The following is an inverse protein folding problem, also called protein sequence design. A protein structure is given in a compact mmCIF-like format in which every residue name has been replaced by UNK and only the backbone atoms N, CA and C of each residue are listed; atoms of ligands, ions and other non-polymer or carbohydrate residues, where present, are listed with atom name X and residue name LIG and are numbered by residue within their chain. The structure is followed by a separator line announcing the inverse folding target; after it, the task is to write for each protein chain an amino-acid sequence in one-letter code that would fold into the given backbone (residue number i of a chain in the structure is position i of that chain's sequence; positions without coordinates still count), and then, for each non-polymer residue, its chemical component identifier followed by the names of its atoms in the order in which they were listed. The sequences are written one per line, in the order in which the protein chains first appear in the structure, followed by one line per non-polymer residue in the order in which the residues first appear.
data_IF_314967275357
#
_entry.id   IF_314967275357
#
_cell.length_a   1.000
_cell.length_b   1.000
_cell.length_c   1.000
_cell.angle_alpha   90.00
_cell.angle_beta   90.00
_cell.angle_gamma   90.00
#
_symmetry.space_group_name_H-M   'P 1'
#
loop_
_entity.id
_entity.type
_entity.pdbx_description
1 polymer ?
#
# COMPACT_ATOMS: atom_id res chain seq x y z
N UNK A 1 29.02 -14.40 -6.33
CA UNK A 1 28.30 -14.48 -5.57
C UNK A 1 26.56 -13.75 -6.00
N UNK A 2 25.96 -14.46 -5.37
CA UNK A 2 24.50 -13.66 -6.08
C UNK A 2 23.92 -13.06 -4.33
N UNK A 3 24.07 -11.39 -4.48
CA UNK A 3 23.28 -11.06 -3.19
C UNK A 3 22.11 -11.38 -3.66
N UNK A 4 21.27 -12.43 -3.06
CA UNK A 4 20.17 -12.32 -2.64
C UNK A 4 19.52 -10.86 -2.33
N UNK A 5 18.94 -10.24 -3.32
CA UNK A 5 18.37 -9.39 -2.95
C UNK A 5 17.01 -9.50 -2.40
N UNK A 6 17.26 -9.49 -0.69
CA UNK A 6 15.63 -9.41 0.15
C UNK A 6 14.96 -8.58 -0.58
N UNK A 7 13.88 -8.05 -0.48
CA UNK A 7 12.99 -7.23 -0.90
C UNK A 7 12.32 -7.03 0.47
N UNK A 8 12.92 -5.72 0.96
CA UNK A 8 11.64 -5.84 1.98
C UNK A 8 10.86 -4.63 2.23
N UNK A 9 10.01 -5.02 3.07
CA UNK A 9 8.89 -3.93 3.19
C UNK A 9 9.37 -2.50 3.30
N UNK A 10 10.07 -1.80 3.59
CA UNK A 10 10.86 -0.31 2.88
C UNK A 10 10.72 -0.13 2.06
N UNK A 11 11.66 -1.70 1.01
CA UNK A 11 11.87 -0.99 -0.68
C UNK A 11 10.48 -1.18 -1.32
N UNK A 12 9.52 -1.78 -1.18
CA UNK A 12 8.18 -1.93 -1.52
C UNK A 12 7.20 -0.34 -1.16
N UNK A 13 7.69 -0.29 0.19
CA UNK A 13 6.69 0.88 0.55
C UNK A 13 7.52 2.04 -0.01
N UNK A 14 9.13 2.50 0.05
CA UNK A 14 9.20 3.22 -1.08
C UNK A 14 9.17 3.45 -2.56
N UNK A 15 9.19 2.35 -2.69
CA UNK A 15 8.54 2.22 -4.44
C UNK A 15 7.24 2.92 -4.51
N UNK A 16 6.27 2.73 -3.71
CA UNK A 16 5.00 2.83 -3.42
C UNK A 16 4.85 4.39 -3.12
N UNK A 17 5.63 4.93 -2.28
CA UNK A 17 5.65 6.23 -1.76
C UNK A 17 5.94 7.19 -3.17
N UNK A 18 7.17 6.94 -4.00
CA UNK A 18 7.51 7.60 -5.14
C UNK A 18 6.49 7.41 -5.74
N UNK A 19 5.57 6.09 -6.32
CA UNK A 19 5.05 6.25 -7.34
C UNK A 19 3.30 7.35 -6.91
N UNK A 20 3.13 7.50 -5.77
CA UNK A 20 2.20 8.13 -5.22
C UNK A 20 2.58 9.78 -4.76
N UNK A 21 4.00 9.83 -4.90
CA UNK A 21 3.79 11.58 -4.41
C UNK A 21 3.76 12.67 -5.08
N UNK A 22 3.17 12.28 -6.39
CA UNK A 22 2.45 13.26 -7.48
C UNK A 22 1.08 13.58 -7.00
N UNK A 23 0.53 12.68 -6.40
CA UNK A 23 -0.39 12.46 -6.34
C UNK A 23 -1.18 13.85 -4.79
N UNK A 24 -1.80 14.55 -4.82
CA UNK A 24 -1.98 15.86 -4.16
C UNK A 24 -3.20 15.61 -3.21
N UNK A 25 -3.84 14.41 -3.35
CA UNK A 25 -4.49 13.60 -2.02
C UNK A 25 -3.82 12.40 -1.36
N UNK A 26 -2.99 11.97 -2.34
CA UNK A 26 -1.92 10.78 -1.06
C UNK A 26 -1.35 11.70 0.37
N UNK A 27 -1.72 11.30 1.42
CA UNK A 27 -1.53 11.95 2.87
C UNK A 27 -0.32 10.93 3.66
N UNK A 28 -0.66 9.41 3.43
CA UNK A 28 0.53 9.20 4.04
C UNK A 28 0.51 8.06 3.79
N UNK A 29 1.79 7.41 3.44
CA UNK A 29 2.19 5.51 3.08
C UNK A 29 2.80 4.88 4.39
N UNK A 30 2.14 3.73 4.48
CA UNK A 30 2.62 2.73 5.58
C UNK A 30 2.90 1.54 4.88
N UNK A 31 4.15 1.22 5.24
CA UNK A 31 4.53 -0.54 4.47
C UNK A 31 4.74 -1.49 5.46
N UNK A 32 4.35 -2.87 5.61
CA UNK A 32 4.59 -3.64 6.66
C UNK A 32 4.73 -4.60 5.75
N UNK A 33 5.32 -6.05 6.42
CA UNK A 33 5.50 -7.25 6.13
C UNK A 33 4.56 -8.51 6.94
N UNK A 34 3.01 -8.66 6.55
CA UNK A 34 2.88 -10.13 7.22
C UNK A 34 2.60 -11.02 6.81
N UNK A 35 3.32 -11.99 7.35
CA UNK A 35 3.95 -13.60 6.71
C UNK A 35 4.84 -13.16 5.77
N UNK A 36 4.19 -13.46 4.34
CA UNK A 36 5.16 -13.66 3.28
C UNK A 36 4.40 -12.52 2.38
N UNK A 37 3.21 -11.36 2.78
CA UNK A 37 2.86 -10.71 1.97
C UNK A 37 3.01 -9.24 2.59
N UNK A 38 3.79 -8.62 1.57
CA UNK A 38 3.90 -7.15 1.69
C UNK A 38 2.40 -6.26 1.71
N UNK A 39 2.24 -5.57 2.65
CA UNK A 39 1.24 -4.56 2.81
C UNK A 39 1.21 -3.17 2.82
N UNK A 40 0.82 -2.80 2.06
CA UNK A 40 0.78 -1.42 1.34
C UNK A 40 -0.75 -0.80 2.03
N UNK A 41 -0.58 0.67 2.88
CA UNK A 41 -1.68 1.30 3.37
C UNK A 41 -1.03 2.88 3.04
N UNK A 42 -2.20 3.11 1.81
CA UNK A 42 -2.43 4.66 1.69
C UNK A 42 -3.75 5.19 2.26
N UNK A 43 -3.46 6.57 3.14
CA UNK A 43 -4.23 7.31 3.27
C UNK A 43 -4.39 8.06 2.73
N UNK A 44 -5.29 8.53 1.86
CA UNK A 44 -5.77 9.61 1.02
C UNK A 44 -6.72 10.64 1.54
N UNK A 45 -7.11 12.13 0.61
CA UNK A 45 -8.05 12.75 1.04
C UNK A 45 -9.38 12.04 0.63
N UNK A 46 -10.43 12.27 0.78
CA UNK A 46 -11.95 12.20 0.20
C UNK A 46 -11.35 12.20 -1.45
N UNK A 47 -11.24 11.01 -2.11
CA UNK A 47 -11.54 10.76 -3.70
C UNK A 47 -12.17 10.01 -4.25
N UNK A 48 -12.68 10.75 -5.40
CA UNK A 48 -13.79 10.38 -6.49
C UNK A 48 -13.11 9.25 -7.23
N UNK A 49 -13.98 8.75 -7.54
CA UNK A 49 -13.73 6.87 -8.05
C UNK A 49 -12.69 6.68 -9.77
N UNK A 50 -12.65 8.30 -10.12
CA UNK A 50 -11.19 8.43 -11.21
C UNK A 50 -10.00 8.80 -10.91
N UNK A 51 -10.30 9.38 -9.47
CA UNK A 51 -8.81 8.79 -8.75
C UNK A 51 -8.62 8.19 -8.01
N UNK A 52 -9.32 6.99 -7.56
CA UNK A 52 -9.30 5.71 -7.40
C UNK A 52 -8.79 5.03 -8.28
N UNK A 53 -9.04 5.14 -9.47
CA UNK A 53 -8.44 4.43 -10.59
C UNK A 53 -7.15 4.61 -11.31
N UNK A 54 -6.54 6.04 -11.22
CA UNK A 54 -5.57 6.59 -11.07
C UNK A 54 -4.42 5.49 -9.93
N UNK A 55 -5.20 5.64 -9.17
CA UNK A 55 -4.30 4.63 -7.57
C UNK A 55 -3.82 3.08 -8.25
N UNK A 56 -5.23 2.78 -8.69
CA UNK A 56 -4.80 1.25 -9.17
C UNK A 56 -3.63 1.23 -10.55
N UNK A 57 -3.93 1.98 -11.24
CA UNK A 57 -2.86 1.96 -12.28
C UNK A 57 -1.60 2.72 -11.59
N UNK A 58 -1.31 3.01 -10.65
CA UNK A 58 0.16 3.30 -9.85
C UNK A 58 0.15 2.14 -8.89
N UNK A 59 -0.37 1.51 -8.24
CA UNK A 59 -0.48 -0.05 -7.54
C UNK A 59 0.19 -1.05 -8.89
N UNK A 60 0.08 -1.17 -10.05
CA UNK A 60 0.07 -2.02 -10.70
C UNK A 60 1.52 -1.61 -11.13
N UNK A 61 2.53 -0.75 -11.45
CA UNK A 61 3.67 -0.61 -11.64
C UNK A 61 4.42 -0.40 -10.86
N UNK A 62 4.01 -0.62 -9.30
CA UNK A 62 4.96 -1.12 -8.18
C UNK A 62 4.52 -2.83 -8.25
N UNK A 63 3.71 -2.99 -8.44
CA UNK A 63 3.95 -4.72 -8.35
C UNK A 63 4.44 -5.20 -9.70
N UNK A 64 4.48 -4.78 -11.14
CA UNK A 64 5.75 -4.67 -12.40
C UNK A 64 7.20 -4.47 -12.01
N UNK A 65 7.56 -3.61 -10.67
CA UNK A 65 9.27 -3.73 -10.13
C UNK A 65 9.27 -4.72 -9.16
N UNK A 66 8.18 -5.29 -8.68
CA UNK A 66 8.21 -6.62 -7.61
C UNK A 66 7.45 -7.70 -8.05
N UNK A 67 7.35 -8.53 -9.22
CA UNK A 67 6.99 -9.80 -9.62
C UNK A 67 6.87 -11.10 -9.08
N UNK A 68 7.40 -11.35 -8.10
CA UNK A 68 7.33 -12.14 -7.23
C UNK A 68 7.54 -12.10 -5.93
N UNK A 69 7.06 -10.61 -5.55
CA UNK A 69 6.71 -10.13 -4.24
C UNK A 69 4.74 -10.27 -4.35
N UNK A 70 4.59 -10.95 -3.07
CA UNK A 70 2.64 -11.51 -2.87
C UNK A 70 2.50 -9.30 -2.12
N UNK A 71 1.51 -8.66 -2.97
CA UNK A 71 1.87 -7.22 -2.52
C UNK A 71 0.25 -7.62 -2.41
N UNK A 72 -0.44 -6.33 -1.04
CA UNK A 72 -1.59 -6.09 -0.88
C UNK A 72 -1.43 -4.47 -0.70
N UNK A 73 -2.65 -4.13 -1.54
CA UNK A 73 -2.84 -2.37 -1.22
C UNK A 73 -3.74 -2.14 -0.68
N UNK A 74 -4.02 -1.27 0.83
CA UNK A 74 -5.58 -0.76 1.12
C UNK A 74 -5.62 0.55 0.98
N UNK A 75 -6.47 0.90 0.59
CA UNK A 75 -7.02 2.36 0.82
C UNK A 75 -7.14 3.06 1.74
N UNK A 76 -7.42 3.84 2.77
CA UNK A 76 -7.66 4.41 3.80
C UNK A 76 -8.83 5.53 3.96
N UNK A 77 -9.62 5.48 3.91
CA UNK A 77 -10.82 6.71 4.00
C UNK A 77 -10.49 7.19 5.17
N UNK A 78 -10.05 8.34 4.86
CA UNK A 78 -9.40 9.54 5.99
C UNK A 78 -11.01 10.09 7.07
N UNK A 79 -12.60 9.76 6.33
CA UNK A 79 -13.37 10.10 6.91
C UNK A 79 -13.79 8.84 7.69
N UNK A 80 -12.84 7.94 7.88
CA UNK A 80 -13.58 6.58 8.77
C UNK A 80 -12.43 6.67 9.83
N UNK A 81 -11.17 6.73 9.59
CA UNK A 81 -9.57 7.17 10.52
C UNK A 81 -10.18 8.07 11.73
N UNK A 82 -10.44 7.61 12.97
CA UNK A 82 -9.71 8.58 14.36
C UNK A 82 -8.84 8.05 14.67
N UNK A 83 -7.28 8.59 14.05
CA UNK A 83 -6.39 8.63 14.98
C UNK A 83 -5.28 7.22 14.64
N UNK A 84 -5.01 6.70 13.28
CA UNK A 84 -4.60 5.58 13.14
C UNK A 84 -2.94 5.53 12.89
N UNK A 85 -1.94 4.64 13.41
CA UNK A 85 -0.45 4.99 13.67
C UNK A 85 -0.35 3.89 13.19
N UNK A 86 0.45 3.67 12.77
CA UNK A 86 1.64 2.14 11.91
C UNK A 86 1.57 0.81 12.66
N UNK A 87 1.28 1.07 13.97
CA UNK A 87 1.67 -0.20 14.92
C UNK A 87 0.44 -0.50 14.92
N UNK A 88 -0.98 0.00 15.20
CA UNK A 88 -2.47 -0.52 14.79
C UNK A 88 -2.91 -0.76 13.39
N UNK A 89 -2.15 -0.75 12.04
CA UNK A 89 -2.20 -1.09 10.76
C UNK A 89 -1.90 -2.62 10.50
N UNK A 90 -0.50 -3.11 11.10
CA UNK A 90 0.57 -3.97 10.70
C UNK A 90 0.16 -5.15 11.93
N UNK A 91 -0.94 -4.62 12.87
CA UNK A 91 -0.80 -5.96 13.73
C UNK A 91 -2.66 -6.69 13.83
N UNK A 92 -2.59 -7.45 12.82
CA UNK A 92 -3.27 -8.69 12.52
C UNK A 92 -4.57 -8.40 11.71
N UNK A 93 -5.04 -7.01 12.10
CA UNK A 93 -6.46 -6.80 12.10
C UNK A 93 -6.86 -5.46 10.66
N UNK A 94 -7.20 -5.89 9.13
CA UNK A 94 -7.13 -4.81 8.44
C UNK A 94 -8.61 -4.26 9.10
N UNK A 95 -8.15 -2.76 9.39
CA UNK A 95 -9.59 -2.06 10.03
C UNK A 95 -10.86 -2.30 8.89
N UNK A 96 -11.97 -2.41 9.28
CA UNK A 96 -13.15 -2.58 8.70
C UNK A 96 -13.55 -1.55 7.72
N UNK A 97 -12.68 0.10 8.27
CA UNK A 97 -12.34 1.22 6.82
C UNK A 97 -11.32 1.21 5.96
N UNK A 98 -10.70 0.12 6.11
CA UNK A 98 -9.40 -0.32 4.70
C UNK A 98 -10.17 -1.23 3.85
N UNK A 99 -10.26 -0.45 2.55
CA UNK A 99 -10.53 -1.24 1.32
C UNK A 99 -9.64 -1.60 0.41
N UNK A 100 -10.15 -2.68 0.78
CA UNK A 100 -8.98 -3.92 -0.03
C UNK A 100 -8.90 -3.11 -1.46
N UNK A 101 -8.14 -2.46 -2.13
CA UNK A 101 -8.33 -2.04 -3.67
C UNK A 101 -7.82 -3.18 -4.67
N UNK A 102 -6.49 -3.92 -4.19
CA UNK A 102 -5.75 -4.73 -4.83
C UNK A 102 -4.74 -5.87 -4.22
N UNK A 103 -4.84 -7.12 -4.54
CA UNK A 103 -4.57 -8.33 -3.73
C UNK A 103 -3.85 -9.31 -5.07
N UNK A 104 -2.79 -9.54 -5.18
CA UNK A 104 -2.63 -10.66 -5.88
C UNK A 104 -2.47 -11.86 -4.90
N UNK A 105 -3.25 -13.08 -5.05
CA UNK A 105 -3.19 -13.63 -4.44
C UNK A 105 -2.69 -15.17 -5.22
N UNK A 106 -1.52 -15.93 -4.93
CA UNK A 106 -0.91 -16.78 -6.00
C UNK A 106 -2.23 -17.77 -6.47
#
# INVERSE_FOLDING_TARGET
MITDNVIGARDVGKTFAEAVREDPDAVTVWAGRHRDVFEIWLLTRAIDAEHERALYARVAAVHDAFPNALTRVYLLNPASVEDVDEETLVAENVPDYAEEIFSRRE
#
